data_IF_213760450761
#
_entry.id   IF_213760450761
#
_cell.length_a   1.000
_cell.length_b   1.000
_cell.length_c   1.000
_cell.angle_alpha   90.00
_cell.angle_beta   90.00
_cell.angle_gamma   90.00
#
_symmetry.space_group_name_H-M   'P 1'
#
loop_
_entity.id
_entity.type
_entity.pdbx_description
1 polymer ?
#
# COMPACT_ATOMS: atom_id res chain seq x y z
N UNK A 1 0.03 -35.75 -0.95
CA UNK A 1 0.00 -34.81 -1.89
C UNK A 1 0.16 -33.83 -1.75
N UNK A 2 1.30 -33.39 -2.05
CA UNK A 2 1.57 -31.56 -1.86
C UNK A 2 1.05 -30.96 -2.66
N UNK A 3 -0.06 -30.64 -2.31
CA UNK A 3 -1.18 -29.57 -3.03
C UNK A 3 -0.41 -28.82 -4.22
N UNK A 4 -0.19 -28.85 -5.13
CA UNK A 4 0.60 -27.91 -5.72
C UNK A 4 0.08 -26.18 -6.11
N UNK A 5 0.86 -25.44 -5.44
CA UNK A 5 -0.07 -24.01 -5.90
C UNK A 5 -0.79 -23.83 -7.19
N UNK A 6 -2.17 -23.42 -6.97
CA UNK A 6 -2.66 -22.85 -8.23
C UNK A 6 -2.42 -21.87 -8.96
N UNK A 7 -2.58 -20.67 -10.26
CA UNK A 7 -2.91 -19.52 -10.20
C UNK A 7 -3.55 -18.79 -9.31
N UNK A 8 -4.82 -19.42 -8.93
CA UNK A 8 -5.40 -19.04 -7.95
C UNK A 8 -5.22 -18.87 -6.59
N UNK A 9 -4.81 -20.08 -6.11
CA UNK A 9 -3.93 -19.95 -4.76
C UNK A 9 -2.50 -18.83 -4.42
N UNK A 10 -1.68 -18.34 -5.42
CA UNK A 10 -0.96 -17.64 -6.09
C UNK A 10 -1.80 -16.38 -5.57
N UNK A 11 -2.91 -15.83 -6.36
CA UNK A 11 -3.17 -14.57 -6.25
C UNK A 11 -3.93 -14.12 -5.37
N UNK A 12 -4.37 -15.28 -4.21
CA UNK A 12 -4.77 -15.14 -2.80
C UNK A 12 -3.87 -14.98 -2.07
N UNK A 13 -2.30 -15.21 -2.15
CA UNK A 13 -1.34 -14.82 -1.33
C UNK A 13 -1.08 -13.99 -1.12
N UNK A 14 -1.00 -13.24 -3.08
CA UNK A 14 -0.34 -11.67 -2.96
C UNK A 14 -1.60 -10.59 -2.38
N UNK A 15 -2.38 -11.59 -2.54
CA UNK A 15 -3.41 -10.23 -1.98
C UNK A 15 -3.04 -9.58 -0.93
N UNK A 16 -2.18 -9.79 0.12
CA UNK A 16 -1.39 -9.47 1.42
C UNK A 16 -1.11 -7.91 0.98
N UNK A 17 0.00 -7.84 -0.21
CA UNK A 17 0.42 -6.55 -0.76
C UNK A 17 -0.84 -5.19 -0.63
N UNK A 18 -1.50 -5.71 -1.27
CA UNK A 18 -2.44 -4.74 -2.05
C UNK A 18 -3.10 -4.46 -0.49
N UNK A 19 -3.62 -5.30 0.06
CA UNK A 19 -4.22 -4.97 1.73
C UNK A 19 -3.51 -4.09 2.21
N UNK A 20 -2.11 -4.41 2.61
CA UNK A 20 -1.23 -3.66 3.58
C UNK A 20 -1.18 -2.25 2.72
N UNK A 21 -0.88 -2.56 1.51
CA UNK A 21 -0.49 -0.80 1.10
C UNK A 21 -1.83 0.10 1.36
N UNK A 22 -2.93 -0.28 1.31
CA UNK A 22 -4.65 0.19 1.79
C UNK A 22 -4.69 0.49 2.82
N UNK A 23 -4.35 -0.48 3.67
CA UNK A 23 -4.38 0.13 5.08
C UNK A 23 -3.04 1.28 5.81
N UNK A 24 -1.78 0.80 5.29
CA UNK A 24 -1.23 2.51 5.29
C UNK A 24 -1.59 3.52 4.64
N UNK A 25 -2.31 3.55 3.58
CA UNK A 25 -2.79 4.82 2.59
C UNK A 25 -3.77 5.43 3.32
N UNK A 26 -4.67 4.45 4.24
CA UNK A 26 -5.70 4.88 5.09
C UNK A 26 -4.90 5.35 6.71
N UNK A 27 -3.92 5.12 6.99
CA UNK A 27 -3.49 5.48 7.90
C UNK A 27 -2.97 6.94 8.00
N UNK A 28 -2.36 7.17 6.62
CA UNK A 28 -1.72 8.81 6.39
C UNK A 28 -3.16 9.48 6.16
N UNK A 29 -4.10 9.36 5.42
CA UNK A 29 -5.04 9.68 5.77
C UNK A 29 -6.11 10.47 7.17
N UNK A 30 -6.05 9.13 8.31
CA UNK A 30 -5.78 9.76 9.60
C UNK A 30 -5.00 10.53 9.80
N UNK A 31 -3.39 10.69 9.52
CA UNK A 31 -2.92 11.20 10.46
C UNK A 31 -3.26 12.77 9.87
N UNK A 32 -3.45 13.08 8.41
CA UNK A 32 -3.57 14.45 8.22
C UNK A 32 -4.97 14.71 8.44
N UNK A 33 -6.09 14.12 8.65
CA UNK A 33 -7.30 14.35 9.22
C UNK A 33 -7.12 15.05 10.87
N UNK A 34 -6.31 14.12 11.59
CA UNK A 34 -5.82 14.35 12.80
C UNK A 34 -5.00 15.40 13.06
N UNK A 35 -3.93 16.12 12.15
CA UNK A 35 -2.74 16.93 11.96
C UNK A 35 -4.04 18.33 11.56
N UNK A 36 -5.09 18.64 10.87
CA UNK A 36 -5.78 19.84 10.33
C UNK A 36 -6.63 20.22 12.02
N UNK A 37 -6.88 19.20 12.98
CA UNK A 37 -7.41 19.73 13.72
C UNK A 37 -6.79 21.00 15.14
N UNK A 38 -5.25 20.36 14.69
CA UNK A 38 -4.40 21.47 15.51
C UNK A 38 -4.18 22.99 14.93
N UNK A 39 -4.62 22.99 13.87
CA UNK A 39 -4.31 24.25 12.99
C UNK A 39 -5.20 25.72 13.11
N UNK A 40 -4.25 26.63 13.49
CA UNK A 40 -5.27 27.94 13.55
C UNK A 40 -6.28 28.72 12.72
N UNK A 41 -7.01 28.19 12.40
CA UNK A 41 -7.82 28.67 11.13
C UNK A 41 -8.17 30.29 11.04
N UNK A 42 -7.91 30.97 12.16
CA UNK A 42 -7.45 32.21 12.10
C UNK A 42 -6.29 33.14 11.47
N UNK A 43 -5.82 32.45 11.38
CA UNK A 43 -3.89 32.22 10.66
C UNK A 43 -4.18 31.88 8.91
N UNK A 44 -4.14 33.05 8.03
CA UNK A 44 -4.58 32.37 6.13
C UNK A 44 -3.34 31.09 5.92
N UNK A 45 -2.49 31.33 6.64
CA UNK A 45 -1.52 30.09 5.87
C UNK A 45 -1.77 28.71 6.75
N UNK A 46 -2.59 28.83 7.73
CA UNK A 46 -2.73 27.46 8.78
C UNK A 46 -4.14 27.10 7.77
N UNK A 47 -4.93 28.22 7.57
CA UNK A 47 -6.22 28.17 6.44
C UNK A 47 -5.62 26.90 5.38
N UNK A 48 -4.67 27.65 4.37
CA UNK A 48 -4.65 27.07 3.20
C UNK A 48 -3.88 25.62 3.63
N UNK A 49 -3.04 25.43 4.39
CA UNK A 49 -2.77 24.02 5.17
C UNK A 49 -3.86 23.48 4.98
N UNK A 50 -4.68 23.42 5.86
CA UNK A 50 -5.87 22.54 6.20
C UNK A 50 -6.72 22.45 5.11
N UNK A 51 -6.90 23.07 3.98
CA UNK A 51 -7.73 22.90 2.65
C UNK A 51 -6.62 21.90 1.49
N UNK A 52 -5.86 22.07 2.05
CA UNK A 52 -4.44 21.23 1.13
C UNK A 52 -4.58 19.42 1.79
N UNK A 53 -4.85 19.78 3.33
CA UNK A 53 -4.96 18.12 4.17
C UNK A 53 -6.40 17.70 3.94
N UNK A 54 -7.50 18.55 3.86
CA UNK A 54 -8.44 18.29 3.94
C UNK A 54 -8.66 17.80 2.04
N UNK A 55 -8.28 17.93 1.06
CA UNK A 55 -8.35 17.50 -0.09
C UNK A 55 -7.67 16.07 -0.42
N UNK A 56 -6.35 15.95 0.23
CA UNK A 56 -5.54 14.74 0.14
C UNK A 56 -6.40 13.32 0.69
N UNK A 57 -6.80 13.73 2.23
CA UNK A 57 -6.98 12.70 2.96
C UNK A 57 -8.01 12.31 2.33
N UNK A 58 -9.18 13.16 1.47
CA UNK A 58 -10.38 12.46 0.54
C UNK A 58 -9.45 11.48 -0.94
N UNK A 59 -8.63 11.76 -0.54
CA UNK A 59 -7.71 10.78 -2.12
C UNK A 59 -7.69 9.41 -1.73
N UNK A 60 -6.50 9.76 -0.22
CA UNK A 60 -6.15 8.70 0.27
C UNK A 60 -6.96 7.61 0.63
N UNK A 61 -7.87 8.05 1.05
CA UNK A 61 -9.23 7.20 1.32
C UNK A 61 -9.80 6.84 -0.13
N UNK A 62 -9.75 7.11 -0.88
CA UNK A 62 -10.44 6.88 -2.09
C UNK A 62 -9.26 5.72 -2.55
N UNK A 63 -8.06 5.88 -2.67
CA UNK A 63 -6.81 5.23 -3.10
C UNK A 63 -6.80 3.62 -2.31
N UNK A 64 -6.96 3.91 -0.71
CA UNK A 64 -7.04 2.71 0.00
C UNK A 64 -8.25 1.47 0.26
N UNK A 65 -9.35 2.38 -0.43
CA UNK A 65 -10.33 1.73 -0.40
C UNK A 65 -10.51 0.75 -1.74
N UNK A 66 -10.24 1.24 -2.87
CA UNK A 66 -9.66 0.64 -4.30
C UNK A 66 -8.98 -0.36 -3.91
N UNK A 67 -7.67 -0.25 -3.24
CA UNK A 67 -6.47 -1.07 -2.80
C UNK A 67 -6.82 -2.31 -1.47
N UNK A 68 -8.05 -2.29 -0.85
CA UNK A 68 -8.76 -2.94 -0.22
C UNK A 68 -9.44 -3.96 -0.36
N UNK A 69 -10.53 -3.02 -2.21
CA UNK A 69 -11.31 -3.77 -3.04
C UNK A 69 -10.26 -4.80 -4.05
N UNK A 70 -9.01 -4.53 -4.10
CA UNK A 70 -8.62 -5.73 -5.31
C UNK A 70 -8.08 -6.27 -4.15
N UNK A 71 -7.45 -6.25 -3.20
CA UNK A 71 -6.99 -7.27 -2.17
C UNK A 71 -8.02 -8.29 -2.36
N UNK A 72 -9.67 -7.82 -1.59
CA UNK A 72 -10.47 -8.98 -1.46
C UNK A 72 -10.78 -9.68 -2.72
N UNK A 73 -11.08 -9.24 -3.99
CA UNK A 73 -10.84 -9.98 -5.22
C UNK A 73 -9.79 -11.10 -5.49
N UNK A 74 -8.56 -10.28 -5.17
CA UNK A 74 -7.42 -11.31 -5.02
C UNK A 74 -7.49 -12.61 -4.56
N UNK A 75 -7.75 -12.31 -3.32
CA UNK A 75 -8.24 -13.16 -2.18
C UNK A 75 -9.74 -14.33 -2.65
N UNK A 76 -10.68 -13.54 -3.44
CA UNK A 76 -11.99 -14.53 -3.81
C UNK A 76 -11.24 -15.69 -4.28
N UNK A 77 -9.95 -15.23 -5.48
CA UNK A 77 -9.41 -16.02 -6.74
C UNK A 77 -8.72 -17.88 -5.86
N UNK A 78 -8.78 -17.80 -4.35
CA UNK A 78 -8.22 -18.46 -3.88
C UNK A 78 -8.43 -20.33 -4.74
N UNK A 79 -9.13 -20.10 -4.86
CA UNK A 79 -10.16 -21.91 -5.42
C UNK A 79 -10.43 -21.42 -6.70
N UNK A 80 -9.85 -20.56 -7.30
CA UNK A 80 -10.08 -20.69 -8.99
C UNK A 80 -9.11 -22.01 -9.59
N UNK A 81 -9.60 -22.26 -10.89
CA UNK A 81 -8.92 -23.83 -11.10
C UNK A 81 -7.67 -23.14 -12.11
N UNK A 82 -6.54 -23.82 -12.30
CA UNK A 82 -5.37 -23.52 -13.04
C UNK A 82 -5.73 -24.09 -14.69
N UNK A 83 -6.13 -22.52 -15.71
CA UNK A 83 -6.25 -22.76 -16.94
C UNK A 83 -5.08 -23.52 -17.86
N UNK A 84 -5.02 -24.02 -18.96
CA UNK A 84 -3.97 -24.27 -19.49
C UNK A 84 -3.34 -23.04 -20.23
N UNK A 85 -2.07 -23.36 -19.73
CA UNK A 85 -0.92 -22.44 -20.25
C UNK A 85 -0.05 -22.74 -21.58
N UNK A 86 0.43 -21.78 -22.39
CA UNK A 86 1.24 -22.28 -23.47
C UNK A 86 2.29 -21.82 -22.33
N UNK A 87 3.67 -22.74 -21.91
CA UNK A 87 4.68 -22.55 -21.17
C UNK A 87 5.82 -22.23 -22.25
N UNK A 88 5.94 -22.11 -23.35
CA UNK A 88 7.14 -21.04 -24.08
C UNK A 88 6.81 -19.61 -23.89
N UNK A 89 5.21 -19.42 -24.16
CA UNK A 89 4.40 -17.94 -23.60
C UNK A 89 5.08 -17.23 -21.86
N UNK A 90 4.96 -18.40 -21.04
CA UNK A 90 5.00 -17.86 -20.11
C UNK A 90 6.87 -17.79 -19.63
N UNK A 91 7.46 -18.51 -20.31
CA UNK A 91 9.19 -18.56 -20.09
C UNK A 91 9.34 -17.32 -21.26
N UNK A 92 8.39 -17.00 -22.09
CA UNK A 92 9.40 -15.93 -22.65
C UNK A 92 9.92 -14.98 -22.36
N UNK A 93 11.28 -14.13 -22.54
CA UNK A 93 12.03 -13.30 -22.29
C UNK A 93 11.37 -12.06 -21.93
N UNK A 94 10.17 -11.87 -22.37
CA UNK A 94 9.38 -10.24 -22.11
C UNK A 94 8.70 -10.54 -20.66
N UNK A 95 8.34 -12.10 -20.50
CA UNK A 95 7.41 -12.04 -19.55
C UNK A 95 8.48 -12.51 -18.01
N UNK A 96 9.37 -13.23 -18.32
CA UNK A 96 10.16 -12.99 -17.63
C UNK A 96 11.01 -11.81 -16.96
N UNK A 97 11.26 -10.42 -18.02
CA UNK A 97 11.67 -9.54 -17.85
C UNK A 97 10.78 -8.42 -16.87
N UNK A 98 9.63 -8.65 -17.08
CA UNK A 98 8.26 -8.17 -16.57
C UNK A 98 8.22 -8.53 -14.77
N UNK A 99 8.73 -9.85 -14.31
CA UNK A 99 8.82 -10.66 -13.43
C UNK A 99 10.06 -10.13 -12.10
N UNK A 100 11.14 -9.68 -13.24
CA UNK A 100 12.59 -8.78 -12.74
C UNK A 100 11.81 -7.28 -12.10
N UNK A 101 11.36 -7.21 -13.20
CA UNK A 101 11.29 -5.96 -13.00
C UNK A 101 10.04 -5.39 -11.66
N UNK A 102 9.50 -6.16 -11.52
CA UNK A 102 8.43 -6.21 -10.04
C UNK A 102 9.00 -7.04 -9.03
N UNK A 103 9.92 -7.82 -9.07
CA UNK A 103 10.78 -8.31 -7.70
C UNK A 103 11.81 -6.89 -7.32
N UNK A 104 12.44 -6.17 -8.52
CA UNK A 104 13.22 -4.88 -8.29
C UNK A 104 12.22 -3.78 -7.45
N UNK A 105 11.07 -3.66 -8.10
CA UNK A 105 10.04 -2.73 -7.19
C UNK A 105 10.16 -2.88 -5.81
N UNK A 106 9.61 -3.96 -5.95
CA UNK A 106 9.95 -4.78 -4.26
C UNK A 106 10.74 -4.37 -3.04
N UNK A 107 12.08 -4.58 -3.67
CA UNK A 107 12.85 -4.62 -3.31
C UNK A 107 13.11 -2.75 -2.74
N UNK A 108 13.18 -2.10 -3.35
CA UNK A 108 12.97 -0.55 -3.82
C UNK A 108 11.99 -0.03 -2.38
N UNK A 109 10.77 -0.57 -2.60
CA UNK A 109 9.96 -0.14 -1.69
C UNK A 109 10.56 -0.83 -0.65
N UNK A 110 10.90 -2.26 -0.14
CA UNK A 110 11.32 -2.29 1.00
C UNK A 110 12.15 -1.73 1.88
N UNK A 111 13.49 -1.40 1.29
CA UNK A 111 14.17 -0.35 1.64
C UNK A 111 13.60 1.01 1.73
N UNK A 112 12.49 1.64 1.04
CA UNK A 112 12.31 2.60 1.41
C UNK A 112 11.10 2.21 2.88
N UNK A 113 10.37 1.28 2.97
CA UNK A 113 9.64 1.32 4.43
C UNK A 113 10.57 1.07 5.37
N UNK A 114 11.53 0.03 5.15
CA UNK A 114 12.85 0.14 6.28
C UNK A 114 13.22 1.91 6.33
N UNK A 115 13.65 2.45 6.09
CA UNK A 115 14.16 3.74 6.43
C UNK A 115 12.98 4.65 7.26
N UNK A 116 11.89 4.50 6.68
CA UNK A 116 10.32 5.08 6.95
C UNK A 116 10.15 4.74 8.45
N UNK A 117 10.45 3.64 8.55
CA UNK A 117 9.90 2.79 9.88
C UNK A 117 11.18 3.50 11.34
N UNK A 118 11.76 3.32 10.60
CA UNK A 118 13.02 4.50 11.72
C UNK A 118 12.73 5.41 12.01
N UNK A 119 12.40 6.55 10.88
CA UNK A 119 11.73 7.73 11.01
C UNK A 119 10.70 8.02 11.57
N UNK A 120 9.93 7.44 11.41
CA UNK A 120 8.72 7.60 12.09
C UNK A 120 8.64 7.12 13.40
N UNK A 121 9.38 6.36 13.97
CA UNK A 121 9.85 5.77 15.25
C UNK A 121 10.38 6.91 16.08
N UNK A 122 11.00 7.46 15.40
CA UNK A 122 11.92 8.33 15.99
C UNK A 122 11.16 9.94 16.41
N UNK A 123 10.29 9.80 15.30
CA UNK A 123 8.70 10.85 15.14
C UNK A 123 8.42 10.72 16.77
N UNK A 124 7.40 9.51 16.33
CA UNK A 124 6.66 9.13 17.56
C UNK A 124 7.57 9.07 18.76
N UNK A 125 8.61 9.22 19.22
CA UNK A 125 9.52 9.00 20.56
C UNK A 125 9.77 10.40 20.66
N UNK A 126 10.06 11.49 19.67
CA UNK A 126 9.69 12.86 20.32
C UNK A 126 8.35 13.37 20.67
N UNK A 127 7.46 13.13 19.57
CA UNK A 127 5.77 13.56 19.92
C UNK A 127 5.61 12.88 21.64
N UNK A 128 6.10 12.00 21.70
CA UNK A 128 5.73 10.96 23.47
C UNK A 128 6.83 11.57 24.45
N UNK A 129 7.99 12.46 24.43
CA UNK A 129 8.42 13.24 24.67
C UNK A 129 8.21 15.10 25.22
N UNK A 130 7.30 15.41 24.54
CA UNK A 130 6.82 16.53 24.27
C UNK A 130 7.97 17.81 23.65
N UNK A 131 8.78 16.97 23.18
CA UNK A 131 10.41 17.86 22.40
C UNK A 131 9.78 18.00 20.59
N UNK A 132 8.34 17.66 20.62
CA UNK A 132 8.06 17.76 18.63
C UNK A 132 8.38 19.21 18.10
#
# INVERSE_FOLDING_TARGET
MTDEPTCGKGLAEHSSLPRLMGDLTAATAEVLERHTHALDLDDPSSRREHEAYAGLVGEFRDVSGRLKALAGRMAGYRDLPMGRHDMSAMMDPAAVGAFEQYVRVENELLDLLERRAEQDRGMLAAMASGDA
#
